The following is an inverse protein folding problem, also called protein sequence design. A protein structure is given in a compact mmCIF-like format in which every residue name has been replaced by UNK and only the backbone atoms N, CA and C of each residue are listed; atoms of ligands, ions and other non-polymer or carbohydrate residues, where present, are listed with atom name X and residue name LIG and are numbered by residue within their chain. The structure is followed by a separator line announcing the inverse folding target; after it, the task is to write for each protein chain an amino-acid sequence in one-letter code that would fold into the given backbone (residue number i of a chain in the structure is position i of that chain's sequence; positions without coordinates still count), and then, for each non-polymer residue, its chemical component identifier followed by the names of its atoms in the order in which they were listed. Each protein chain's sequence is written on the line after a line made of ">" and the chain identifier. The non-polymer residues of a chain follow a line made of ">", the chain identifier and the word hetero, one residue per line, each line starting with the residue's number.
data_IF_318199270331
#
_entry.id   IF_318199270331
#
_cell.length_a   1.000
_cell.length_b   1.000
_cell.length_c   1.000
_cell.angle_alpha   90.00
_cell.angle_beta   90.00
_cell.angle_gamma   90.00
#
_symmetry.space_group_name_H-M   'P 1'
#
loop_
_entity.id
_entity.type
_entity.pdbx_description
1 polymer ?
#
# COMPACT_ATOMS: atom_id res chain seq x y z
N UNK A 1 -25.20 2.37 -8.61
CA UNK A 1 -24.60 1.02 -9.43
C UNK A 1 -25.95 0.01 -10.06
N UNK A 2 -25.71 -0.21 -11.20
CA UNK A 2 -26.82 -1.85 -11.75
C UNK A 2 -27.11 -2.55 -10.91
N UNK A 3 -26.18 -3.53 -10.81
CA UNK A 3 -24.94 -4.29 -9.80
C UNK A 3 -24.46 -4.24 -8.88
N UNK A 4 -24.00 -5.61 -8.41
CA UNK A 4 -22.84 -5.82 -7.36
C UNK A 4 -21.31 -5.95 -8.15
N UNK A 5 -21.28 -6.21 -9.64
CA UNK A 5 -20.29 -6.25 -10.09
C UNK A 5 -19.73 -4.72 -10.68
N UNK A 6 -20.68 -3.52 -9.91
CA UNK A 6 -20.59 -1.98 -10.49
C UNK A 6 -20.56 -1.72 -8.96
N UNK A 7 -19.62 -2.20 -8.27
CA UNK A 7 -19.53 -1.33 -6.71
C UNK A 7 -18.65 -0.25 -6.60
N UNK A 8 -18.15 -0.93 -7.47
CA UNK A 8 -16.78 0.38 -7.10
C UNK A 8 -17.24 1.68 -7.63
N UNK A 9 -18.22 2.05 -8.54
CA UNK A 9 -18.62 3.40 -8.91
C UNK A 9 -19.51 3.71 -7.40
N UNK A 10 -19.71 3.15 -6.65
CA UNK A 10 -20.12 3.49 -5.28
C UNK A 10 -18.95 3.39 -4.66
N UNK A 11 -18.27 2.94 -4.11
CA UNK A 11 -17.04 2.57 -3.17
C UNK A 11 -15.30 3.13 -3.57
N UNK A 12 -15.41 2.96 -4.57
CA UNK A 12 -13.99 3.71 -5.40
C UNK A 12 -14.25 4.92 -5.25
N UNK A 13 -15.12 5.40 -5.91
CA UNK A 13 -15.57 6.93 -5.71
C UNK A 13 -15.94 7.50 -4.45
N UNK A 14 -16.74 7.08 -3.80
CA UNK A 14 -16.86 7.52 -2.04
C UNK A 14 -15.33 7.80 -1.32
N UNK A 15 -14.90 6.66 -1.54
CA UNK A 15 -13.06 6.92 -1.22
C UNK A 15 -12.60 7.53 -1.55
N UNK A 16 -12.64 8.04 -3.03
CA UNK A 16 -11.70 9.11 -3.66
C UNK A 16 -12.19 10.43 -3.27
N UNK A 17 -13.73 10.35 -3.40
CA UNK A 17 -14.33 11.92 -2.60
C UNK A 17 -13.88 12.13 -1.63
N UNK A 18 -13.76 11.22 -0.82
CA UNK A 18 -13.68 11.39 0.51
C UNK A 18 -12.55 11.76 0.78
N UNK A 19 -11.17 11.71 0.09
CA UNK A 19 -9.87 12.02 0.03
C UNK A 19 -9.84 13.27 -0.48
N UNK A 20 -10.22 13.62 -1.54
CA UNK A 20 -10.36 15.03 -2.30
C UNK A 20 -11.04 15.95 -1.73
N UNK A 21 -12.18 15.20 -0.80
CA UNK A 21 -12.93 17.04 0.25
C UNK A 21 -11.97 17.06 1.27
N UNK A 22 -11.52 16.01 1.60
CA UNK A 22 -10.65 16.35 3.08
C UNK A 22 -9.55 17.28 2.51
N UNK A 23 -8.38 17.20 1.60
CA UNK A 23 -7.72 18.20 1.01
C UNK A 23 -7.89 19.11 0.71
N UNK A 24 -9.55 19.53 0.37
CA UNK A 24 -9.76 20.55 -0.10
C UNK A 24 -10.05 21.37 1.24
N UNK A 25 -10.66 20.92 2.39
CA UNK A 25 -11.28 21.35 3.35
C UNK A 25 -9.82 21.53 4.53
N UNK A 26 -8.99 20.51 4.67
CA UNK A 26 -8.25 20.57 5.35
C UNK A 26 -6.82 20.30 4.40
N UNK A 27 -6.07 20.99 3.81
CA UNK A 27 -4.99 20.62 3.27
C UNK A 27 -3.29 20.72 3.96
N UNK A 28 -3.52 21.55 5.23
CA UNK A 28 -2.81 20.93 6.14
C UNK A 28 -2.36 19.56 6.81
N UNK A 29 -3.66 18.79 6.54
CA UNK A 29 -3.33 17.01 6.86
C UNK A 29 -2.44 16.43 5.77
N UNK A 30 -2.12 17.11 4.82
CA UNK A 30 -1.04 16.04 3.84
C UNK A 30 -2.46 14.94 3.66
N UNK A 31 -3.43 14.70 3.18
CA UNK A 31 -4.00 13.45 3.53
C UNK A 31 -3.40 12.73 1.96
N UNK A 32 -3.71 12.82 1.16
CA UNK A 32 -2.75 12.37 -0.55
C UNK A 32 -1.33 11.52 -0.43
N UNK A 33 -0.33 12.19 0.63
CA UNK A 33 0.74 11.16 0.91
C UNK A 33 0.28 10.41 1.84
N UNK A 34 -0.52 10.46 2.75
CA UNK A 34 -0.99 9.36 3.60
C UNK A 34 -1.74 8.00 3.14
N UNK A 35 -2.85 8.88 2.17
CA UNK A 35 -3.50 7.79 0.98
C UNK A 35 -2.27 6.93 0.27
N UNK A 36 -1.35 7.45 -0.10
CA UNK A 36 -0.36 6.52 -1.07
C UNK A 36 0.01 6.07 -0.13
N UNK A 37 0.65 6.73 1.25
CA UNK A 37 1.85 5.30 1.99
C UNK A 37 1.03 4.24 2.57
N UNK A 38 -0.58 4.78 3.08
CA UNK A 38 -1.26 2.91 3.05
C UNK A 38 -2.26 2.79 2.20
N UNK A 39 -3.33 3.41 1.73
CA UNK A 39 -4.32 2.92 0.89
C UNK A 39 -3.36 2.25 -0.48
N UNK A 40 -2.88 3.06 -1.26
CA UNK A 40 -2.02 2.67 -2.49
C UNK A 40 -1.02 1.41 -2.30
N UNK A 41 -0.51 1.85 -1.28
CA UNK A 41 0.69 0.35 -0.89
C UNK A 41 -0.67 -0.44 -0.17
N UNK A 42 -1.26 -0.77 0.16
CA UNK A 42 -2.35 -1.97 0.35
C UNK A 42 -2.48 -2.38 -0.50
N UNK A 43 -3.79 -1.44 -1.61
CA UNK A 43 -4.16 -1.87 -2.93
C UNK A 43 -2.89 -2.66 -3.92
N UNK A 44 -1.77 -2.24 -3.79
CA UNK A 44 -0.34 -2.43 -4.62
C UNK A 44 -0.27 -3.91 -4.22
N UNK A 45 0.19 -4.39 -2.58
CA UNK A 45 0.28 -5.31 -1.76
C UNK A 45 -0.43 -6.51 -2.81
N UNK A 46 -2.01 -6.24 -2.16
CA UNK A 46 -3.25 -7.14 -2.82
C UNK A 46 -3.17 -7.74 -4.03
N UNK A 47 -2.97 -6.63 -4.98
CA UNK A 47 -2.95 -6.61 -6.37
C UNK A 47 -1.58 -7.55 -6.64
N UNK A 48 -0.69 -7.05 -6.39
CA UNK A 48 0.45 -8.18 -6.66
C UNK A 48 0.59 -9.63 -6.75
N UNK A 49 -0.30 -10.14 -6.20
CA UNK A 49 -0.44 -11.86 -5.71
C UNK A 49 -1.81 -12.44 -7.21
N UNK A 50 -1.22 -13.51 -7.50
CA UNK A 50 -2.35 -14.36 -8.67
C UNK A 50 -3.68 -14.12 -8.19
N UNK A 51 -3.78 -14.41 -6.90
CA UNK A 51 -5.34 -14.70 -6.34
C UNK A 51 -5.82 -13.09 -6.17
N UNK A 52 -5.53 -12.23 -6.88
CA UNK A 52 -6.27 -11.06 -6.49
C UNK A 52 -7.39 -11.03 -7.88
N UNK A 53 -8.67 -10.22 -7.56
CA UNK A 53 -9.23 -9.83 -8.74
C UNK A 53 -9.25 -8.50 -9.07
N UNK A 54 -10.03 -8.63 -10.46
CA UNK A 54 -10.24 -7.05 -11.03
C UNK A 54 -11.60 -6.62 -10.10
N UNK A 55 -11.21 -4.63 -10.33
CA UNK A 55 -12.31 -3.87 -9.77
C UNK A 55 -13.92 -4.46 -10.23
N UNK A 56 -13.88 -4.75 -11.59
CA UNK A 56 -15.13 -5.14 -11.70
C UNK A 56 -15.13 -6.86 -12.15
N UNK A 57 -15.26 -7.47 -10.78
CA UNK A 57 -16.07 -8.45 -10.99
C UNK A 57 -17.04 -9.48 -11.14
N UNK A 58 -17.58 -10.56 -11.69
CA UNK A 58 -18.99 -11.51 -11.90
C UNK A 58 -19.07 -11.57 -10.66
N UNK A 59 -20.49 -11.08 -10.52
CA UNK A 59 -21.07 -11.32 -8.65
C UNK A 59 -22.52 -12.25 -9.24
N UNK A 60 -22.45 -13.24 -8.96
CA UNK A 60 -23.23 -14.48 -9.29
C UNK A 60 -24.79 -14.63 -8.11
N UNK A 61 -24.19 -14.59 -6.72
CA UNK A 61 -24.97 -14.21 -5.77
C UNK A 61 -24.47 -13.74 -4.75
N UNK A 62 -25.21 -13.34 -3.50
CA UNK A 62 -25.11 -12.82 -2.22
C UNK A 62 -24.11 -12.97 -1.75
N UNK A 63 -23.60 -14.33 -1.84
CA UNK A 63 -22.02 -14.67 -0.94
C UNK A 63 -20.87 -13.81 -1.72
N UNK A 64 -20.76 -13.74 -3.23
CA UNK A 64 -19.83 -13.05 -3.84
C UNK A 64 -19.66 -11.78 -3.24
N UNK A 65 -21.23 -11.05 -3.28
CA UNK A 65 -20.82 -9.67 -2.53
C UNK A 65 -20.17 -9.28 -1.48
N UNK A 66 -19.85 -10.13 -0.56
CA UNK A 66 -19.32 -10.08 0.78
C UNK A 66 -17.85 -10.16 0.40
N UNK A 67 -17.21 -10.49 -0.43
CA UNK A 67 -16.19 -11.03 -0.79
C UNK A 67 -15.49 -9.64 -1.63
N UNK A 68 -16.42 -8.96 -2.09
CA UNK A 68 -15.80 -7.64 -3.08
C UNK A 68 -15.87 -6.37 -2.17
N UNK A 69 -16.42 -6.58 -1.24
CA UNK A 69 -16.30 -5.37 0.44
C UNK A 69 -14.69 -5.42 0.50
N UNK A 70 -14.06 -5.36 -0.21
CA UNK A 70 -12.21 -5.10 -0.60
C UNK A 70 -11.87 -4.24 -0.35
N UNK A 71 -10.31 -4.60 -0.16
CA UNK A 71 -9.66 -3.29 -0.52
C UNK A 71 -8.94 -3.10 -1.94
N UNK A 72 -9.63 -4.20 -2.83
CA UNK A 72 -9.19 -3.93 -4.17
C UNK A 72 -10.49 -3.07 -5.04
N UNK A 73 -11.89 -2.97 -4.38
CA UNK A 73 -12.75 -2.43 -4.85
C UNK A 73 -13.20 -0.86 -3.90
N UNK A 74 -12.41 -0.85 -2.76
CA UNK A 74 -12.29 0.36 -2.23
C UNK A 74 -10.73 1.47 -2.76
N UNK A 75 -9.89 0.43 -2.39
CA UNK A 75 -7.85 1.66 -3.05
C UNK A 75 -7.96 1.23 -3.68
N UNK A 76 -7.61 0.53 -4.69
CA UNK A 76 -7.95 0.66 -5.91
C UNK A 76 -8.60 0.81 -6.99
N UNK A 77 -9.96 0.71 -6.83
CA UNK A 77 -11.17 1.91 -7.08
C UNK A 77 -10.39 3.30 -7.44
N UNK A 78 -10.41 3.78 -5.72
CA UNK A 78 -9.54 5.19 -5.56
C UNK A 78 -8.17 5.37 -6.84
N UNK A 79 -7.65 4.65 -6.27
CA UNK A 79 -6.40 4.79 -7.17
C UNK A 79 -6.60 5.60 -8.67
N UNK A 80 -6.96 4.46 -9.08
CA UNK A 80 -7.80 4.34 -10.79
C UNK A 80 -8.79 5.84 -10.94
N UNK A 81 -9.34 5.96 -10.37
CA UNK A 81 -10.02 7.43 -10.25
C UNK A 81 -9.20 8.45 -9.74
N UNK A 82 -8.39 8.23 -9.33
CA UNK A 82 -7.33 9.41 -9.15
C UNK A 82 -5.87 9.82 -10.32
N UNK A 83 -6.09 8.77 -10.79
CA UNK A 83 -5.22 8.90 -11.79
C UNK A 83 -5.71 9.29 -12.90
N UNK A 84 -7.53 8.93 -12.92
CA UNK A 84 -7.58 9.19 -14.58
C UNK A 84 -8.42 10.79 -14.30
N UNK A 85 -8.24 11.85 -13.04
CA UNK A 85 -9.08 12.35 -12.50
C UNK A 85 -7.16 13.30 -12.45
N UNK A 86 -6.33 12.98 -12.23
CA UNK A 86 -4.94 13.70 -12.77
C UNK A 86 -5.01 13.89 -14.00
N UNK A 87 -4.89 13.07 -14.89
CA UNK A 87 -4.82 13.03 -16.64
C UNK A 87 -5.49 14.00 -16.89
N UNK A 88 -7.09 13.65 -16.77
CA UNK A 88 -8.11 14.50 -17.38
C UNK A 88 -8.35 16.19 -17.22
N UNK A 89 -7.41 16.52 -15.51
CA UNK A 89 -7.53 17.12 -15.21
C UNK A 89 -8.73 17.12 -14.18
N UNK A 90 -8.40 17.84 -12.82
CA UNK A 90 -9.74 17.90 -11.87
C UNK A 90 -11.13 18.54 -11.78
N UNK A 91 -10.85 20.08 -12.43
CA UNK A 91 -12.17 19.76 -13.03
C UNK A 91 -12.67 19.27 -14.39
N UNK A 92 -12.30 19.30 -15.12
CA UNK A 92 -12.37 18.31 -16.20
C UNK A 92 -13.78 17.07 -15.86
N UNK A 93 -12.99 16.74 -15.01
CA UNK A 93 -13.35 15.11 -13.89
C UNK A 93 -14.32 15.55 -13.57
N UNK A 94 -14.56 16.12 -12.76
CA UNK A 94 -15.75 16.88 -11.80
C UNK A 94 -16.84 17.15 -12.58
N UNK A 95 -16.54 18.09 -13.47
CA UNK A 95 -17.49 18.93 -14.62
C UNK A 95 -18.37 17.15 -15.80
N UNK A 96 -17.58 16.37 -15.71
CA UNK A 96 -17.97 15.09 -16.31
C UNK A 96 -18.72 14.32 -15.41
N UNK A 97 -18.07 13.90 -13.94
CA UNK A 97 -18.77 13.25 -12.75
C UNK A 97 -20.26 14.12 -12.65
N UNK A 98 -20.25 15.81 -12.85
CA UNK A 98 -22.00 15.89 -12.70
C UNK A 98 -22.93 16.11 -13.67
N UNK A 99 -22.45 15.95 -15.07
CA UNK A 99 -23.18 15.74 -15.95
C UNK A 99 -23.66 13.69 -15.84
N UNK A 100 -22.58 12.63 -15.09
CA UNK A 100 -22.86 11.59 -15.13
C UNK A 100 -23.95 11.80 -14.04
N UNK A 101 -24.06 12.26 -12.92
CA UNK A 101 -25.20 12.00 -11.88
C UNK A 101 -26.72 13.16 -12.07
N UNK A 102 -26.20 13.79 -12.77
CA UNK A 102 -27.58 14.93 -13.46
C UNK A 102 -28.28 13.83 -14.54
N UNK A 103 -27.67 13.21 -15.33
CA UNK A 103 -28.49 12.24 -16.40
C UNK A 103 -29.13 11.12 -15.73
N UNK A 104 -27.81 10.23 -14.38
CA UNK A 104 -28.60 9.16 -13.72
C UNK A 104 -29.50 9.47 -12.64
N UNK A 105 -29.51 10.40 -12.50
CA UNK A 105 -30.42 10.86 -11.32
C UNK A 105 -31.31 10.20 -10.46
N UNK A 106 -31.89 9.64 -9.37
CA UNK A 106 -32.91 8.32 -8.85
C UNK A 106 -33.18 7.37 -9.63
N UNK A 107 -31.74 6.66 -10.32
CA UNK A 107 -31.92 5.74 -11.22
C UNK A 107 -30.48 4.82 -11.03
N UNK A 108 -30.36 3.47 -11.73
CA UNK A 108 -28.71 2.94 -11.58
C UNK A 108 -28.14 3.78 -12.93
N UNK A 109 -26.77 2.45 -13.22
CA UNK A 109 -25.91 3.10 -14.36
C UNK A 109 -24.69 2.49 -13.69
N UNK A 110 -23.87 1.66 -15.13
CA UNK A 110 -23.34 0.71 -15.14
C UNK A 110 -21.52 1.75 -15.42
N UNK A 111 -20.57 0.88 -15.36
CA UNK A 111 -19.13 1.46 -15.34
C UNK A 111 -19.64 2.53 -16.82
N UNK A 112 -19.82 1.89 -18.11
CA UNK A 112 -19.89 2.78 -19.05
C UNK A 112 -20.38 4.04 -19.47
N UNK A 113 -21.31 3.96 -18.33
CA UNK A 113 -22.31 5.67 -18.44
C UNK A 113 -21.59 6.73 -17.42
N UNK A 114 -20.46 6.18 -17.03
CA UNK A 114 -19.47 7.01 -16.15
C UNK A 114 -18.49 7.60 -16.91
N UNK A 115 -17.46 6.56 -17.68
CA UNK A 115 -16.71 6.89 -18.77
C UNK A 115 -17.31 7.62 -19.92
N UNK A 116 -18.21 7.33 -20.14
CA UNK A 116 -19.17 7.81 -22.01
C UNK A 116 -19.32 9.51 -20.97
N UNK A 117 -19.55 9.60 -19.84
CA UNK A 117 -19.76 11.23 -19.55
C UNK A 117 -18.83 12.18 -19.23
N UNK A 118 -17.53 11.29 -18.84
CA UNK A 118 -15.85 11.63 -18.55
C UNK A 118 -15.27 12.11 -19.78
N UNK A 119 -15.95 10.86 -20.92
CA UNK A 119 -15.42 10.84 -22.34
C UNK A 119 -16.37 12.46 -23.09
N UNK A 120 -17.05 12.37 -22.89
CA UNK A 120 -17.60 13.67 -23.20
C UNK A 120 -17.53 15.43 -22.85
N UNK A 121 -16.83 15.11 -21.71
CA UNK A 121 -16.14 16.44 -21.30
C UNK A 121 -15.15 16.89 -21.25
N UNK A 122 -14.19 15.70 -21.85
CA UNK A 122 -12.92 15.86 -21.63
C UNK A 122 -12.61 15.55 -23.07
N UNK A 123 -13.08 15.03 -24.19
CA UNK A 123 -12.73 14.76 -25.39
C UNK A 123 -11.56 13.72 -25.79
N UNK A 124 -11.96 12.71 -24.68
CA UNK A 124 -10.81 11.50 -24.50
C UNK A 124 -11.64 10.17 -24.53
N UNK A 125 -11.04 9.59 -25.19
CA UNK A 125 -11.63 8.01 -25.26
C UNK A 125 -11.52 7.12 -24.04
N UNK A 126 -12.30 7.49 -23.21
CA UNK A 126 -12.15 7.09 -21.26
C UNK A 126 -12.38 5.61 -21.46
N UNK A 127 -12.97 5.05 -22.25
CA UNK A 127 -13.89 3.52 -21.87
C UNK A 127 -12.43 2.91 -22.13
N UNK A 128 -11.63 2.94 -23.60
CA UNK A 128 -10.26 2.84 -23.79
C UNK A 128 -9.75 2.72 -22.87
N UNK A 129 -9.44 3.98 -22.59
CA UNK A 129 -8.09 4.39 -21.39
C UNK A 129 -8.10 3.21 -20.30
N UNK A 130 -9.73 3.46 -19.46
CA UNK A 130 -9.58 2.65 -18.21
C UNK A 130 -10.36 1.37 -18.29
N UNK A 131 -10.49 0.95 -19.57
CA UNK A 131 -10.99 -0.72 -19.77
C UNK A 131 -10.20 -1.80 -19.33
N UNK A 132 -8.85 -1.76 -19.39
CA UNK A 132 -7.72 -2.43 -18.60
C UNK A 132 -7.50 -2.31 -17.07
N UNK A 133 -7.95 -1.35 -16.75
CA UNK A 133 -7.23 -0.88 -15.17
C UNK A 133 -9.00 -1.02 -14.50
N UNK A 134 -10.25 -1.03 -14.80
CA UNK A 134 -10.98 -1.94 -14.19
C UNK A 134 -11.63 -3.52 -14.20
N UNK A 135 -11.32 -3.74 -15.82
CA UNK A 135 -11.59 -5.53 -16.36
C UNK A 135 -10.24 -6.28 -15.68
N UNK A 136 -9.25 -6.08 -15.76
CA UNK A 136 -8.01 -7.09 -16.02
C UNK A 136 -7.17 -6.88 -14.03
N UNK A 137 -7.14 -7.93 -13.74
CA UNK A 137 -6.07 -8.26 -12.05
C UNK A 137 -5.08 -7.95 -12.22
N UNK A 138 -4.70 -7.37 -11.37
CA UNK A 138 -2.80 -7.16 -11.26
C UNK A 138 -2.90 -5.14 -11.61
N UNK A 139 -1.79 -5.02 -11.35
CA UNK A 139 -1.15 -3.87 -12.04
C UNK A 139 0.32 -3.70 -12.48
N UNK A 140 0.91 -2.68 -13.23
CA UNK A 140 1.97 -2.96 -14.07
C UNK A 140 3.27 -2.59 -13.36
N UNK A 141 4.52 -2.95 -13.29
CA UNK A 141 5.60 -2.53 -13.15
C UNK A 141 6.35 -1.69 -14.33
N UNK A 142 6.74 -0.48 -14.61
CA UNK A 142 7.25 0.45 -15.85
C UNK A 142 8.74 0.12 -15.39
N UNK A 143 9.89 -0.71 -16.37
CA UNK A 143 11.22 -0.65 -16.46
C UNK A 143 11.56 0.59 -17.10
N UNK A 144 12.71 1.36 -16.67
CA UNK A 144 12.93 2.03 -17.30
C UNK A 144 14.48 1.82 -17.83
N UNK A 145 14.55 1.93 -19.13
CA UNK A 145 16.52 1.96 -19.62
C UNK A 145 16.68 3.10 -19.88
N UNK A 146 18.37 3.43 -19.39
CA UNK A 146 18.83 4.76 -19.78
C UNK A 146 19.68 5.07 -21.10
N UNK A 147 19.04 6.19 -21.66
CA UNK A 147 20.08 5.99 -22.91
C UNK A 147 20.61 7.62 -23.14
N UNK A 148 21.62 8.06 -24.06
CA UNK A 148 21.81 9.77 -23.90
C UNK A 148 20.45 10.12 -24.55
N UNK A 149 20.01 11.56 -24.23
CA UNK A 149 18.93 12.27 -23.69
C UNK A 149 17.58 11.32 -24.46
N UNK A 150 17.42 10.31 -23.94
CA UNK A 150 16.33 9.46 -23.78
C UNK A 150 16.09 8.23 -23.09
N UNK A 151 15.03 7.75 -22.83
CA UNK A 151 14.60 6.59 -22.35
C UNK A 151 14.01 5.85 -22.88
N UNK A 152 13.99 3.87 -22.76
CA UNK A 152 13.33 3.35 -23.51
C UNK A 152 12.49 2.92 -22.14
N UNK A 153 11.15 2.84 -22.38
CA UNK A 153 10.09 2.33 -20.85
C UNK A 153 9.47 1.20 -21.31
N UNK A 154 9.29 -0.01 -20.48
CA UNK A 154 8.55 -0.99 -20.38
C UNK A 154 7.83 -1.62 -19.28
N UNK A 155 6.37 -1.79 -20.01
CA UNK A 155 5.56 -2.29 -19.56
C UNK A 155 5.55 -4.23 -18.93
N UNK A 156 5.17 -4.08 -18.14
CA UNK A 156 4.97 -5.75 -17.49
C UNK A 156 3.93 -5.61 -16.47
N UNK A 157 3.16 -6.99 -16.18
CA UNK A 157 2.16 -6.93 -14.42
C UNK A 157 3.37 -7.18 -13.56
N UNK A 158 3.27 -6.76 -12.52
CA UNK A 158 3.95 -6.74 -11.34
C UNK A 158 3.15 -8.19 -10.71
N UNK A 159 4.37 -9.26 -10.17
CA UNK A 159 3.82 -9.57 -9.03
C UNK A 159 5.00 -9.96 -7.96
N UNK A 160 4.77 -10.20 -7.05
CA UNK A 160 5.18 -10.14 -5.61
C UNK A 160 6.43 -11.21 -5.20
N UNK A 161 5.82 -12.23 -6.01
CA UNK A 161 6.97 -13.07 -6.36
C UNK A 161 8.18 -13.35 -7.45
N UNK A 162 8.16 -12.62 -8.18
CA UNK A 162 9.54 -11.85 -9.07
C UNK A 162 8.89 -13.30 -10.35
N UNK A 163 8.29 -14.14 -10.51
CA UNK A 163 8.58 -14.87 -11.63
C UNK A 163 6.88 -14.93 -12.56
N UNK A 164 6.75 -13.67 -13.06
CA UNK A 164 6.03 -13.27 -14.06
C UNK A 164 6.56 -14.43 -15.29
N UNK A 165 5.24 -15.26 -15.72
CA UNK A 165 5.01 -15.46 -17.12
C UNK A 165 4.15 -15.40 -18.14
N UNK A 166 4.48 -15.42 -18.79
CA UNK A 166 3.89 -14.87 -20.60
C UNK A 166 2.52 -14.67 -20.23
N UNK A 167 1.95 -15.82 -19.39
CA UNK A 167 0.71 -15.90 -19.30
C UNK A 167 -0.36 -14.94 -18.31
N UNK A 168 0.77 -14.32 -17.20
CA UNK A 168 0.52 -13.53 -16.53
C UNK A 168 0.42 -12.49 -17.15
N UNK A 169 1.27 -11.57 -18.14
CA UNK A 169 1.85 -10.59 -18.41
C UNK A 169 0.90 -9.87 -20.20
N UNK A 170 -0.29 -10.94 -20.26
CA UNK A 170 -1.02 -10.47 -21.31
C UNK A 170 -1.19 -8.93 -21.80
N UNK A 171 -1.95 -8.44 -21.02
CA UNK A 171 -2.29 -7.16 -20.52
C UNK A 171 -1.61 -5.60 -21.15
N UNK A 172 -2.01 -5.15 -21.67
CA UNK A 172 -1.36 -3.92 -22.12
C UNK A 172 -2.47 -2.98 -21.26
N UNK A 173 -1.62 -1.84 -20.15
CA UNK A 173 -2.28 -1.21 -19.84
C UNK A 173 -1.99 0.37 -20.28
N UNK A 174 -3.07 1.33 -20.59
CA UNK A 174 -2.85 2.73 -20.79
C UNK A 174 -2.41 3.23 -19.95
N UNK A 175 -1.25 3.71 -19.32
CA UNK A 175 -0.45 4.34 -18.22
C UNK A 175 0.36 5.83 -18.25
N UNK A 176 -0.64 6.56 -17.68
CA UNK A 176 -0.36 8.12 -17.77
C UNK A 176 1.16 8.60 -16.96
N UNK A 177 2.14 8.70 -17.66
CA UNK A 177 3.17 8.59 -17.47
C UNK A 177 4.07 10.05 -16.64
N UNK A 178 3.29 11.20 -16.31
CA UNK A 178 3.35 12.24 -15.81
C UNK A 178 5.13 12.52 -15.42
N UNK A 179 5.55 12.69 -16.18
CA UNK A 179 6.62 12.98 -16.98
C UNK A 179 7.29 14.17 -16.53
N UNK A 180 8.60 14.05 -15.45
CA UNK A 180 9.01 15.21 -15.21
C UNK A 180 10.31 15.51 -15.75
N UNK A 181 11.19 16.70 -16.56
CA UNK A 181 12.61 16.67 -17.13
C UNK A 181 12.05 16.08 -18.39
N UNK A 182 11.50 16.68 -19.18
CA UNK A 182 11.59 17.06 -20.17
C UNK A 182 12.11 18.05 -20.95
N UNK A 183 13.13 18.00 -21.82
CA UNK A 183 13.99 19.18 -22.44
C UNK A 183 12.99 20.07 -23.18
N UNK A 184 13.38 21.56 -22.92
CA UNK A 184 12.29 22.16 -23.47
C UNK A 184 10.69 22.35 -22.74
N UNK A 185 10.91 21.67 -21.45
CA UNK A 185 9.18 21.95 -21.11
C UNK A 185 9.34 21.79 -19.48
N UNK A 186 8.96 23.27 -19.10
CA UNK A 186 9.11 23.24 -17.42
C UNK A 186 7.38 22.50 -16.49
N UNK A 187 8.04 22.01 -15.63
CA UNK A 187 7.15 21.10 -15.11
C UNK A 187 6.82 19.73 -15.66
N UNK A 188 5.45 18.79 -14.90
CA UNK A 188 4.97 17.47 -15.58
C UNK A 188 4.27 17.83 -16.85
N UNK A 189 4.91 16.79 -17.44
CA UNK A 189 4.81 16.24 -19.12
C UNK A 189 3.37 15.58 -19.15
N UNK A 190 2.03 15.40 -18.95
CA UNK A 190 1.11 14.61 -19.47
C UNK A 190 1.14 13.78 -20.73
N UNK A 191 2.44 12.97 -20.77
CA UNK A 191 2.30 11.92 -21.60
C UNK A 191 2.11 10.52 -21.19
N UNK A 192 1.54 9.51 -22.25
CA UNK A 192 0.88 8.26 -21.76
C UNK A 192 1.81 7.28 -23.07
N UNK A 193 1.63 6.08 -22.00
CA UNK A 193 1.98 5.02 -22.65
C UNK A 193 1.37 4.16 -22.78
N UNK A 194 0.77 3.81 -24.00
CA UNK A 194 -0.54 2.75 -24.82
C UNK A 194 0.19 1.22 -25.80
N UNK A 195 1.34 1.30 -25.70
CA UNK A 195 2.36 -0.17 -25.95
C UNK A 195 2.85 -0.83 -24.89
N UNK A 196 3.42 -1.80 -24.85
CA UNK A 196 4.10 -3.14 -24.08
C UNK A 196 5.74 -1.51 -23.88
N UNK A 197 5.62 -1.51 -25.46
CA UNK A 197 7.69 -0.36 -24.80
C UNK A 197 7.15 0.96 -25.96
N UNK A 198 7.91 1.67 -25.68
CA UNK A 198 8.00 3.01 -26.10
C UNK A 198 9.44 3.85 -25.85
N UNK A 199 9.76 4.81 -26.79
CA UNK A 199 10.64 5.10 -26.33
C UNK A 199 10.87 6.57 -26.12
N UNK A 200 11.37 7.23 -25.35
CA UNK A 200 10.57 9.27 -24.78
C UNK A 200 11.95 9.85 -25.09
N UNK A 201 12.36 10.54 -26.16
CA UNK A 201 13.36 11.47 -26.47
C UNK A 201 13.23 13.41 -25.68
N UNK A 202 14.30 13.29 -25.56
CA UNK A 202 14.37 14.66 -25.04
C UNK A 202 14.07 14.62 -23.64
N UNK A 203 14.98 13.73 -23.11
CA UNK A 203 14.98 13.86 -21.27
C UNK A 203 16.13 14.32 -20.99
N UNK A 204 15.78 14.90 -19.92
CA UNK A 204 17.11 15.60 -19.43
C UNK A 204 17.76 14.60 -18.55
N UNK A 205 19.16 14.59 -18.54
CA UNK A 205 19.97 13.60 -18.37
C UNK A 205 20.38 13.73 -16.45
N UNK A 206 20.08 15.23 -16.15
CA UNK A 206 20.54 15.76 -14.93
C UNK A 206 19.54 15.39 -13.67
N UNK A 207 17.65 15.23 -14.56
CA UNK A 207 17.01 15.03 -13.49
C UNK A 207 15.73 14.57 -14.42
N UNK A 208 15.11 13.33 -14.81
CA UNK A 208 13.69 12.91 -14.87
C UNK A 208 12.97 12.16 -14.12
N UNK A 209 11.80 12.29 -14.21
CA UNK A 209 11.07 11.75 -12.97
C UNK A 209 9.51 11.04 -13.67
N UNK A 210 9.17 9.91 -13.74
CA UNK A 210 7.79 9.41 -13.87
C UNK A 210 7.08 9.26 -12.70
N UNK A 211 5.66 9.54 -12.98
CA UNK A 211 4.45 9.22 -11.95
C UNK A 211 4.86 10.32 -11.13
N UNK A 212 4.96 11.73 -11.39
CA UNK A 212 4.85 12.70 -10.80
C UNK A 212 3.72 12.99 -9.78
N UNK A 213 4.01 13.28 -8.93
CA UNK A 213 3.09 13.32 -7.89
C UNK A 213 2.16 12.16 -7.46
N UNK A 214 2.93 10.92 -7.61
CA UNK A 214 2.57 9.54 -7.28
C UNK A 214 1.33 9.63 -8.36
N UNK A 215 0.98 9.69 -9.27
CA UNK A 215 -0.39 10.12 -9.47
C UNK A 215 -1.30 8.50 -9.92
N UNK A 216 -0.26 7.97 -10.71
CA UNK A 216 -0.47 6.74 -11.01
C UNK A 216 -0.39 5.44 -10.38
N UNK A 217 -1.48 4.97 -10.68
CA UNK A 217 -1.34 2.99 -9.76
C UNK A 217 -0.40 2.24 -10.74
N UNK A 218 0.89 2.25 -10.87
CA UNK A 218 1.79 1.61 -11.07
C UNK A 218 3.47 1.93 -10.27
N UNK A 219 3.65 0.73 -10.20
CA UNK A 219 5.56 1.07 -10.12
C UNK A 219 6.47 1.05 -11.19
N UNK A 220 7.48 1.84 -10.81
CA UNK A 220 8.69 2.59 -11.60
C UNK A 220 9.87 1.52 -10.91
N UNK A 221 10.24 0.80 -12.30
CA UNK A 221 12.02 0.40 -12.25
C UNK A 221 12.46 0.96 -12.57
N UNK A 222 13.49 1.80 -11.99
CA UNK A 222 14.36 2.76 -12.50
C UNK A 222 15.83 2.28 -12.15
N UNK A 223 16.36 2.21 -13.13
CA UNK A 223 18.06 2.01 -12.87
C UNK A 223 18.92 2.29 -11.83
N UNK A 224 19.75 1.97 -11.12
CA UNK A 224 20.51 1.67 -10.18
C UNK A 224 20.84 3.32 -9.90
N UNK A 225 21.31 3.51 -10.98
CA UNK A 225 22.08 4.93 -11.21
C UNK A 225 21.13 5.93 -10.90
N UNK A 226 20.07 5.85 -11.25
CA UNK A 226 19.26 7.02 -11.31
C UNK A 226 18.99 7.11 -9.91
N UNK A 227 17.94 6.04 -9.36
CA UNK A 227 17.80 5.84 -7.67
C UNK A 227 18.64 6.26 -6.96
N UNK A 228 20.22 6.74 -7.07
CA UNK A 228 21.11 7.17 -6.47
C UNK A 228 21.46 8.36 -6.82
N UNK A 229 21.03 9.09 -8.06
CA UNK A 229 20.75 10.62 -8.54
C UNK A 229 20.18 11.07 -7.74
N UNK A 230 18.36 10.46 -7.63
CA UNK A 230 17.07 10.62 -7.45
C UNK A 230 17.26 11.27 -5.83
N UNK A 231 18.04 10.62 -5.04
CA UNK A 231 18.23 10.44 -3.48
C UNK A 231 19.32 11.14 -3.49
N UNK A 232 20.29 12.43 -4.15
CA UNK A 232 20.64 13.37 -4.41
C UNK A 232 19.83 14.99 -4.18
N UNK A 233 18.60 14.70 -5.06
CA UNK A 233 17.92 15.55 -5.31
C UNK A 233 16.57 15.45 -4.68
N UNK A 234 16.47 15.23 -3.90
CA UNK A 234 15.23 15.11 -2.98
C UNK A 234 14.28 16.14 -2.74
N UNK A 235 15.05 17.71 -2.79
CA UNK A 235 14.16 19.05 -2.81
C UNK A 235 13.82 19.32 -4.13
N UNK A 236 13.75 17.79 -4.61
CA UNK A 236 13.02 17.98 -6.60
C UNK A 236 11.99 16.97 -6.24
N UNK A 237 12.07 16.09 -5.08
CA UNK A 237 10.50 15.04 -4.84
C UNK A 237 9.97 15.79 -4.00
N UNK A 238 8.18 15.95 -4.52
CA UNK A 238 7.44 15.90 -3.39
C UNK A 238 7.25 14.70 -2.40
N UNK A 239 6.21 15.09 -1.28
CA UNK A 239 6.23 13.63 -0.58
C UNK A 239 5.49 12.57 -1.21
N UNK A 240 4.83 12.90 -1.99
CA UNK A 240 4.56 11.53 -2.40
C UNK A 240 5.01 10.83 -3.48
N UNK A 241 6.56 11.40 -4.12
CA UNK A 241 7.14 11.08 -4.65
C UNK A 241 8.18 10.30 -3.69
N UNK A 242 8.65 10.73 -3.00
CA UNK A 242 9.27 10.09 -1.91
C UNK A 242 9.02 9.24 -1.48
N UNK A 243 7.81 8.95 -1.07
CA UNK A 243 6.91 7.84 -0.78
C UNK A 243 7.24 6.68 -1.56
N UNK A 244 6.08 7.14 -3.02
CA UNK A 244 5.88 6.24 -4.06
C UNK A 244 7.31 5.33 -4.47
N UNK A 245 8.86 5.87 -4.52
CA UNK A 245 9.98 5.56 -5.05
C UNK A 245 10.46 4.86 -3.86
N UNK A 246 10.40 4.90 -2.57
CA UNK A 246 10.79 4.04 -1.51
C UNK A 246 9.85 2.80 -1.51
N UNK A 247 8.40 2.75 -2.10
CA UNK A 247 7.68 1.46 -1.94
C UNK A 247 7.87 0.88 -3.14
N UNK A 248 7.79 1.38 -4.73
CA UNK A 248 8.11 0.80 -5.80
C UNK A 248 9.43 0.23 -5.41
N UNK A 249 10.85 0.82 -5.16
CA UNK A 249 11.87 0.11 -4.96
C UNK A 249 12.05 -0.67 -3.92
N UNK A 250 11.55 -0.58 -3.21
CA UNK A 250 11.24 -1.61 -1.97
C UNK A 250 10.85 -3.35 -2.45
N UNK A 251 9.28 -2.92 -2.95
CA UNK A 251 9.05 -4.08 -3.30
C UNK A 251 9.59 -4.59 -4.65
N UNK A 252 10.13 -4.08 -5.65
CA UNK A 252 11.44 -4.55 -6.48
C UNK A 252 12.26 -5.23 -6.10
N UNK A 253 13.10 -4.80 -4.60
CA UNK A 253 13.75 -5.44 -4.24
C UNK A 253 13.65 -6.80 -3.51
N UNK A 254 12.20 -6.85 -3.21
CA UNK A 254 11.63 -8.39 -2.67
C UNK A 254 11.44 -8.82 -3.48
N UNK A 255 10.81 -8.75 -4.96
CA UNK A 255 10.66 -9.75 -5.94
C UNK A 255 11.43 -9.88 -7.06
N UNK A 256 13.08 -9.43 -6.52
CA UNK A 256 13.74 -9.28 -7.33
C UNK A 256 14.04 -9.11 -8.50
N UNK A 257 12.94 -7.85 -8.88
CA UNK A 257 12.68 -7.25 -10.08
C UNK A 257 13.77 -5.86 -10.11
N UNK A 258 14.14 -5.79 -8.68
CA UNK A 258 15.55 -4.29 -8.33
C UNK A 258 16.44 -5.49 -7.66
N UNK A 259 17.17 -4.19 -7.11
CA UNK A 259 17.99 -4.93 -5.61
C UNK A 259 17.63 -3.85 -4.52
N UNK A 260 18.26 -4.67 -3.40
CA UNK A 260 18.25 -3.81 -2.14
C UNK A 260 19.63 -2.89 -1.81
N UNK A 261 20.27 -2.72 -2.70
CA UNK A 261 21.28 -2.16 -3.47
C UNK A 261 21.49 -0.64 -3.74
N UNK A 262 20.18 -0.80 -4.81
CA UNK A 262 18.77 0.61 -5.26
C UNK A 262 18.70 1.00 -4.49
N UNK A 263 17.43 0.24 -4.06
CA UNK A 263 16.70 0.97 -2.63
C UNK A 263 17.36 1.47 -1.92
N UNK A 264 18.89 0.77 -0.80
CA UNK A 264 19.19 1.75 -0.12
C UNK A 264 20.28 2.83 -0.30
N UNK A 265 20.64 2.74 -1.88
CA UNK A 265 21.30 3.94 -2.15
C UNK A 265 20.25 5.39 -2.54
N UNK A 266 19.20 4.88 -2.54
CA UNK A 266 17.92 6.06 -2.81
C UNK A 266 17.84 6.27 -0.89
N UNK A 267 17.53 5.88 -0.39
CA UNK A 267 17.59 6.01 0.97
C UNK A 267 18.92 6.64 1.84
N UNK A 268 19.67 6.55 1.69
CA UNK A 268 21.06 6.86 2.01
C UNK A 268 21.02 8.71 1.75
N UNK A 269 20.33 9.03 0.98
CA UNK A 269 19.99 10.44 0.53
C UNK A 269 18.76 11.16 2.00
N UNK A 270 18.13 10.30 2.90
CA UNK A 270 17.37 10.63 3.62
C UNK A 270 17.33 11.27 4.31
N UNK A 271 19.04 11.65 4.63
CA UNK A 271 19.66 11.79 6.26
C UNK A 271 19.29 13.08 7.01
N UNK A 272 18.55 14.09 6.04
CA UNK A 272 17.80 15.03 6.95
C UNK A 272 16.31 15.42 6.61
N UNK A 273 15.64 14.64 6.45
CA UNK A 273 14.16 14.02 5.81
C UNK A 273 13.36 14.16 7.29
N UNK A 274 12.89 15.09 7.71
CA UNK A 274 11.80 15.00 8.82
C UNK A 274 10.43 14.78 8.47
N UNK A 275 9.64 14.70 7.39
CA UNK A 275 8.45 14.34 7.51
C UNK A 275 8.03 12.54 7.89
N UNK A 276 7.45 12.92 8.65
CA UNK A 276 6.95 11.28 9.11
C UNK A 276 6.12 10.45 8.20
N UNK A 277 5.42 11.12 7.09
CA UNK A 277 5.15 10.10 6.38
C UNK A 277 5.46 9.54 5.10
N UNK A 278 7.18 10.25 4.68
CA UNK A 278 8.59 9.72 4.35
C UNK A 278 9.24 8.40 5.44
N UNK A 279 8.82 8.95 6.48
CA UNK A 279 9.95 7.85 7.22
C UNK A 279 8.91 6.22 7.45
N UNK A 280 7.65 6.28 7.53
CA UNK A 280 6.71 5.07 8.12
C UNK A 280 6.81 4.85 6.56
N UNK A 281 7.39 4.91 5.54
CA UNK A 281 7.42 3.86 4.42
C UNK A 281 9.03 3.14 4.36
N UNK A 282 9.91 3.69 5.34
CA UNK A 282 11.61 3.44 5.12
C UNK A 282 11.48 2.34 6.62
N UNK A 283 10.22 2.36 7.21
CA UNK A 283 10.48 1.74 8.91
C UNK A 283 10.72 0.45 8.80
N UNK A 284 11.41 -0.35 9.22
CA UNK A 284 11.91 -1.36 9.68
C UNK A 284 12.06 -1.37 11.36
N UNK A 285 11.41 -2.33 12.39
CA UNK A 285 11.43 -2.59 13.26
C UNK A 285 13.39 -2.39 13.93
N UNK A 286 13.35 -0.93 14.51
CA UNK A 286 14.93 -0.58 14.88
C UNK A 286 15.55 -2.30 15.55
N UNK A 287 15.00 -3.10 16.41
CA UNK A 287 15.19 -4.05 16.70
C UNK A 287 15.74 -5.03 15.66
N UNK A 288 15.04 -5.29 14.67
CA UNK A 288 15.10 -5.82 13.35
C UNK A 288 16.52 -5.38 13.06
N UNK A 289 16.46 -4.08 12.50
CA UNK A 289 18.14 -3.43 12.04
C UNK A 289 18.65 -3.57 13.02
N UNK A 290 18.86 -3.35 14.36
CA UNK A 290 20.14 -3.37 14.95
C UNK A 290 20.82 -5.24 14.61
N UNK A 291 19.49 -5.77 15.37
CA UNK A 291 19.93 -7.50 15.08
C UNK A 291 20.65 -7.88 13.62
N UNK A 292 20.11 -7.27 12.88
CA UNK A 292 21.13 -7.67 11.44
C UNK A 292 22.24 -6.67 11.28
N UNK A 293 22.06 -5.96 11.56
CA UNK A 293 23.57 -5.25 11.68
C UNK A 293 24.60 -5.69 12.76
N UNK A 294 24.20 -5.70 14.08
CA UNK A 294 25.24 -6.34 15.21
C UNK A 294 25.08 -7.63 15.54
N UNK A 295 24.11 -8.51 14.52
CA UNK A 295 23.68 -9.62 15.63
C UNK A 295 23.37 -9.79 16.54
N UNK A 296 22.85 -8.58 17.53
CA UNK A 296 22.29 -8.44 18.72
C UNK A 296 20.91 -7.80 18.94
N UNK A 297 20.42 -7.91 20.02
CA UNK A 297 18.64 -6.80 20.01
C UNK A 297 19.17 -5.49 19.94
N UNK A 298 18.68 -4.43 19.62
CA UNK A 298 18.73 -2.86 20.28
C UNK A 298 18.81 -3.13 21.81
N UNK A 299 18.17 -3.72 22.56
CA UNK A 299 18.30 -3.41 23.85
C UNK A 299 19.58 -3.99 24.25
N UNK A 300 20.18 -4.66 23.86
CA UNK A 300 21.21 -5.19 24.28
C UNK A 300 22.60 -4.72 23.87
N UNK A 301 22.65 -4.10 22.65
CA UNK A 301 23.99 -3.53 21.83
C UNK A 301 23.25 -2.29 20.99
N UNK A 302 22.75 -1.20 21.50
CA UNK A 302 21.75 -0.49 20.53
C UNK A 302 23.21 0.72 19.99
N UNK A 303 23.11 0.12 17.99
CA UNK A 303 23.89 0.53 17.26
C UNK A 303 23.30 1.82 17.09
N UNK A 304 24.14 3.13 16.62
CA UNK A 304 22.95 3.95 15.65
C UNK A 304 24.40 4.13 14.35
N UNK A 305 23.27 4.01 13.35
CA UNK A 305 24.26 3.23 11.92
C UNK A 305 23.08 3.97 10.68
N UNK A 306 23.38 3.34 9.51
CA UNK A 306 23.23 3.23 8.27
C UNK A 306 22.66 2.02 7.67
N UNK A 307 22.52 1.68 6.48
CA UNK A 307 21.97 0.82 5.47
C UNK A 307 23.56 -0.35 5.73
N UNK A 308 22.67 -1.74 5.35
CA UNK A 308 23.45 -2.86 5.65
C UNK A 308 22.77 -3.82 4.10
N UNK A 309 24.07 -3.74 3.48
CA UNK A 309 23.15 -5.21 2.05
C UNK A 309 23.52 -6.29 3.06
N UNK A 310 22.55 -7.27 2.60
CA UNK A 310 22.52 -8.42 2.97
C UNK A 310 21.38 -9.32 1.75
N UNK A 311 21.91 -10.62 2.11
CA UNK A 311 21.40 -11.85 1.87
C UNK A 311 20.44 -12.40 2.39
N UNK A 312 18.86 -12.52 1.84
CA UNK A 312 18.16 -13.10 2.56
C UNK A 312 17.55 -14.24 1.58
N UNK A 313 16.55 -15.10 2.22
CA UNK A 313 16.03 -16.29 1.82
C UNK A 313 14.57 -16.20 2.81
N UNK A 314 13.58 -16.56 1.91
CA UNK A 314 11.74 -17.04 2.83
C UNK A 314 12.44 -17.81 3.35
N UNK A 315 11.49 -18.39 4.79
CA UNK A 315 11.45 -19.52 5.65
C UNK A 315 10.26 -19.61 5.69
N UNK A 316 9.53 -20.61 6.16
CA UNK A 316 8.38 -21.41 6.84
C UNK A 316 8.11 -20.69 7.92
N UNK A 317 6.22 -20.12 7.83
CA UNK A 317 6.20 -19.56 9.34
C UNK A 317 6.50 -20.48 9.98
N UNK A 318 6.40 -21.59 10.18
CA UNK A 318 6.91 -22.46 11.75
C UNK A 318 8.20 -22.55 12.37
N UNK A 319 8.89 -21.86 11.38
CA UNK A 319 10.62 -21.61 11.32
C UNK A 319 10.49 -20.10 12.90
N UNK A 320 9.17 -19.63 12.42
CA UNK A 320 9.02 -18.51 13.37
C UNK A 320 8.30 -18.83 14.86
N UNK A 321 7.85 -19.97 14.94
CA UNK A 321 7.08 -19.83 16.61
C UNK A 321 7.24 -19.94 17.62
N UNK A 322 8.91 -19.73 17.69
CA UNK A 322 9.73 -19.33 19.21
C UNK A 322 9.36 -17.79 19.20
N UNK A 323 9.51 -17.11 18.06
CA UNK A 323 8.69 -15.32 17.96
C UNK A 323 7.28 -15.09 18.54
N UNK A 324 6.53 -16.65 18.67
CA UNK A 324 4.94 -15.87 18.93
C UNK A 324 4.85 -16.34 19.97
N UNK A 325 4.21 -15.33 20.88
CA UNK A 325 3.91 -16.09 22.30
C UNK A 325 2.89 -16.06 22.64
N UNK A 326 1.55 -16.13 22.45
CA UNK A 326 0.05 -16.29 22.30
C UNK A 326 0.66 -18.00 22.68
N UNK A 327 -0.87 -18.50 23.30
CA UNK A 327 -1.13 -19.53 23.63
C UNK A 327 -0.83 -20.89 22.15
N UNK A 328 -0.07 -21.52 22.31
CA UNK A 328 0.34 -22.69 21.56
C UNK A 328 0.97 -21.73 20.01
N UNK A 329 1.90 -21.18 20.22
CA UNK A 329 2.40 -20.34 19.40
C UNK A 329 1.58 -19.91 18.28
N UNK A 330 0.03 -19.59 17.86
CA UNK A 330 -0.77 -19.43 17.26
C UNK A 330 -0.47 -17.09 16.82
N UNK A 331 -0.57 -17.15 15.25
CA UNK A 331 -0.80 -15.56 15.25
C UNK A 331 -1.49 -15.16 15.59
N UNK A 332 -1.69 -13.85 16.61
CA UNK A 332 -2.68 -13.50 17.03
C UNK A 332 -2.43 -12.12 15.45
N UNK A 333 -4.13 -12.27 15.60
CA UNK A 333 -4.49 -11.48 14.33
C UNK A 333 -5.85 -10.54 15.32
N UNK A 334 -5.77 -9.33 14.28
CA UNK A 334 -6.87 -8.41 15.10
C UNK A 334 -8.15 -8.63 14.80
N UNK A 335 -9.11 -9.13 15.38
CA UNK A 335 -10.98 -9.34 14.45
C UNK A 335 -11.12 -8.32 13.48
N UNK A 336 -11.28 -6.90 13.92
CA UNK A 336 -11.78 -6.13 13.36
C UNK A 336 -11.28 -5.52 12.02
N UNK A 337 -9.49 -6.07 12.05
CA UNK A 337 -8.73 -5.61 10.95
C UNK A 337 -8.51 -6.84 10.20
N UNK A 338 -8.15 -7.86 10.22
CA UNK A 338 -7.36 -8.73 9.82
C UNK A 338 -8.28 -10.27 9.02
N UNK A 339 -9.88 -10.04 9.02
CA UNK A 339 -10.39 -10.68 8.18
C UNK A 339 -10.20 -11.41 6.89
N UNK A 340 -9.80 -9.64 6.04
CA UNK A 340 -9.63 -10.09 4.45
C UNK A 340 -8.15 -10.95 4.06
N UNK A 341 -7.63 -10.70 5.47
CA UNK A 341 -6.29 -11.39 5.52
C UNK A 341 -6.69 -12.60 5.57
N UNK A 342 -7.12 -13.20 6.73
CA UNK A 342 -7.45 -14.34 7.45
C UNK A 342 -8.14 -15.13 6.26
N UNK A 343 -9.64 -14.74 6.17
CA UNK A 343 -10.18 -15.58 4.95
C UNK A 343 -9.10 -15.67 3.54
N UNK A 344 -8.62 -14.80 2.64
CA UNK A 344 -7.55 -15.32 1.99
C UNK A 344 -6.64 -16.61 2.60
N UNK A 345 -6.15 -16.71 3.66
CA UNK A 345 -5.32 -17.94 3.84
C UNK A 345 -6.23 -18.91 4.23
N UNK A 346 -7.89 -18.83 4.81
CA UNK A 346 -8.52 -19.81 5.06
C UNK A 346 -9.13 -20.85 3.29
N UNK A 347 -8.74 -19.38 2.60
CA UNK A 347 -9.86 -20.26 1.14
C UNK A 347 -9.19 -20.53 0.17
N UNK A 348 -6.97 -20.61 0.59
CA UNK A 348 -6.45 -20.63 -0.39
C UNK A 348 -6.40 -22.20 -0.57
N UNK A 349 -6.34 -22.64 -2.13
CA UNK A 349 -6.42 -24.33 -2.40
C UNK A 349 -5.60 -25.04 -1.48
N UNK A 350 -4.33 -24.66 -1.61
CA UNK A 350 -3.43 -24.83 -1.13
C UNK A 350 -3.07 -25.08 0.60
N UNK A 351 -2.50 -25.75 1.21
CA UNK A 351 -2.44 -25.20 2.77
C UNK A 351 -1.40 -24.61 2.98
N UNK A 352 -1.74 -24.05 3.91
CA UNK A 352 -0.68 -23.02 4.80
C UNK A 352 -0.75 -22.34 6.49
N UNK A 353 0.38 -21.63 6.98
CA UNK A 353 0.20 -22.50 8.44
C UNK A 353 -0.42 -21.58 9.00
N UNK A 354 -1.12 -20.58 8.52
CA UNK A 354 -2.40 -19.69 9.23
C UNK A 354 -3.40 -20.18 9.55
N UNK A 355 -3.76 -20.78 8.62
CA UNK A 355 -5.05 -21.81 8.40
C UNK A 355 -5.22 -22.30 9.84
N UNK A 356 -4.01 -23.03 10.18
CA UNK A 356 -4.05 -24.03 11.31
C UNK A 356 -3.55 -22.94 12.42
N UNK A 357 -2.64 -22.09 12.73
CA UNK A 357 -2.25 -21.24 13.51
C UNK A 357 -2.50 -20.33 13.66
N UNK A 358 -3.68 -19.72 13.55
CA UNK A 358 -4.10 -18.22 14.09
C UNK A 358 -5.37 -18.11 15.49
N UNK A 359 -5.13 -17.02 16.17
CA UNK A 359 -6.05 -16.58 16.96
C UNK A 359 -6.34 -15.29 16.58
N UNK A 360 -7.57 -14.75 16.77
CA UNK A 360 -8.50 -13.42 16.72
C UNK A 360 -9.00 -12.80 17.93
N UNK A 361 -8.29 -11.32 18.14
CA UNK A 361 -8.54 -10.34 19.16
C UNK A 361 -9.16 -9.53 18.75
N UNK A 362 -10.25 -9.03 19.69
CA UNK A 362 -10.94 -7.78 19.53
C UNK A 362 -10.08 -6.31 20.06
N UNK A 363 -8.99 -6.31 19.72
CA UNK A 363 -7.91 -5.62 19.58
C UNK A 363 -8.25 -4.21 18.57
N UNK A 364 -7.98 -3.06 18.52
CA UNK A 364 -8.35 -2.31 16.93
C UNK A 364 -6.74 -1.80 16.90
N UNK A 365 -5.59 -1.21 17.13
CA UNK A 365 -4.71 -0.87 17.13
C UNK A 365 -3.60 -1.92 17.53
N UNK A 366 -2.27 -1.54 16.92
CA UNK A 366 -1.41 -2.32 17.12
C UNK A 366 -0.19 -2.28 18.08
N UNK A 367 -0.71 -0.72 18.82
CA UNK A 367 -0.15 0.07 20.42
C UNK A 367 -0.93 -0.94 21.13
N UNK A 368 -2.10 -1.66 20.75
CA UNK A 368 -3.09 -2.13 22.61
C UNK A 368 -3.64 -1.12 23.23
N UNK A 369 -4.14 0.25 22.94
CA UNK A 369 -4.09 1.31 23.19
C UNK A 369 -6.09 0.92 22.91
N UNK A 370 -6.51 0.92 22.18
CA UNK A 370 -8.10 0.91 21.83
C UNK A 370 -8.51 -0.66 21.42
N UNK A 371 -9.91 -1.09 21.84
CA UNK A 371 -10.31 -2.14 22.20
C UNK A 371 -10.76 -3.29 22.95
N UNK A 372 -10.72 -4.21 23.03
CA UNK A 372 -10.94 -4.92 23.98
C UNK A 372 -10.06 -6.88 24.20
N UNK A 373 -9.28 -7.04 24.90
CA UNK A 373 -8.24 -8.10 25.34
C UNK A 373 -9.37 -9.44 25.43
N UNK A 374 -9.74 -9.70 24.68
CA UNK A 374 -10.60 -10.81 24.14
C UNK A 374 -10.60 -11.65 22.99
N UNK A 375 -10.69 -12.84 23.12
CA UNK A 375 -10.05 -14.21 22.01
C UNK A 375 -11.79 -14.03 21.26
N UNK A 376 -11.72 -13.96 19.66
CA UNK A 376 -13.03 -14.09 19.24
C UNK A 376 -12.95 -15.31 18.37
N UNK A 377 -13.87 -15.75 17.67
CA UNK A 377 -14.45 -17.09 17.33
C UNK A 377 -14.89 -16.58 15.71
N UNK A 378 -14.51 -17.19 14.56
CA UNK A 378 -14.52 -17.46 12.90
C UNK A 378 -15.74 -18.88 12.71
N UNK A 379 -16.39 -18.61 12.32
CA UNK A 379 -17.13 -19.62 12.02
C UNK A 379 -17.13 -20.00 10.53
N UNK A 380 -15.40 -20.32 9.89
CA UNK A 380 -15.38 -20.34 8.35
C UNK A 380 -16.24 -21.64 7.61
N UNK A 381 -16.37 -22.10 6.89
CA UNK A 381 -16.99 -20.68 6.10
C UNK A 381 -18.12 -20.07 5.94
N UNK A 382 -18.89 -20.14 7.23
CA UNK A 382 -20.26 -20.10 7.23
C UNK A 382 -20.16 -18.62 7.06
N UNK A 383 -19.29 -17.96 8.22
CA UNK A 383 -19.30 -16.57 8.30
C UNK A 383 -17.83 -15.88 7.94
N UNK A 384 -18.08 -14.89 7.31
CA UNK A 384 -16.98 -13.88 6.97
C UNK A 384 -16.19 -12.62 8.55
N UNK A 385 -16.99 -12.55 9.14
CA UNK A 385 -16.79 -12.15 10.69
C UNK A 385 -16.70 -12.77 11.76
N UNK A 386 -15.58 -12.16 12.78
CA UNK A 386 -15.63 -12.97 13.44
C UNK A 386 -16.64 -12.63 14.96
N UNK A 387 -17.45 -13.55 15.53
CA UNK A 387 -17.70 -13.12 16.80
C UNK A 387 -16.64 -13.12 17.88
N UNK A 388 -16.86 -11.78 18.30
CA UNK A 388 -16.55 -11.42 20.07
C UNK A 388 -17.55 -11.71 20.94
N UNK A 389 -17.01 -11.85 22.09
CA UNK A 389 -18.31 -11.06 23.53
C UNK A 389 -18.36 -9.73 23.32
N UNK A 390 -17.75 -8.88 23.24
CA UNK A 390 -18.51 -7.44 23.02
C UNK A 390 -18.38 -7.30 21.44
N UNK A 391 -19.32 -5.96 20.98
CA UNK A 391 -18.98 -5.41 19.59
C UNK A 391 -17.66 -5.54 19.31
N UNK A 392 -17.15 -6.18 18.20
CA UNK A 392 -16.08 -5.98 17.33
C UNK A 392 -15.52 -4.70 17.36
N UNK A 393 -14.13 -4.44 17.03
CA UNK A 393 -14.18 -2.99 16.86
C UNK A 393 -14.13 -1.84 18.00
N UNK A 394 -15.16 -2.16 18.55
CA UNK A 394 -15.31 -1.07 19.87
C UNK A 394 -14.18 -0.68 20.60
N UNK A 395 -13.95 1.15 19.87
CA UNK A 395 -13.01 1.95 20.23
C UNK A 395 -13.14 2.47 22.15
N UNK A 396 -13.04 1.14 22.79
CA UNK A 396 -13.09 1.64 24.20
C UNK A 396 -11.35 1.27 24.51
N UNK A 397 -11.08 2.72 25.24
CA UNK A 397 -9.39 2.70 25.80
C UNK A 397 -9.36 1.35 26.65
N UNK A 398 -7.76 0.62 25.86
CA UNK A 398 -7.26 -0.31 27.17
C UNK A 398 -6.51 0.14 27.49
N UNK A 399 -6.32 0.18 29.23
CA UNK A 399 -5.34 0.96 29.46
C UNK A 399 -4.26 0.24 30.15
N UNK A 400 -4.77 -0.96 30.76
CA UNK A 400 -3.86 -2.38 31.08
C UNK A 400 -3.45 -2.82 30.48
N UNK A 401 -3.36 -2.52 28.91
CA UNK A 401 -2.02 -3.87 27.63
C UNK A 401 -1.17 -2.89 27.18
N UNK A 402 0.16 -2.26 27.12
CA UNK A 402 0.89 -1.26 26.56
C UNK A 402 1.69 -1.94 26.04
N UNK A 403 1.87 -1.72 24.67
CA UNK A 403 3.15 -1.92 23.95
C UNK A 403 4.48 -1.54 23.94
N UNK A 404 5.71 -2.25 24.60
CA UNK A 404 6.68 -1.49 24.57
C UNK A 404 7.78 -1.87 23.37
N UNK A 405 8.25 -0.13 22.92
CA UNK A 405 9.18 -0.04 21.76
C UNK A 405 10.27 -0.36 22.68
N UNK A 406 11.50 -0.17 21.67
CA UNK A 406 13.11 0.02 22.34
C UNK A 406 13.74 1.41 21.68
N UNK A 407 13.82 2.28 22.49
CA UNK A 407 13.95 3.79 21.96
C UNK A 407 15.37 3.77 21.36
N UNK A 408 15.66 4.29 20.14
CA UNK A 408 16.15 4.42 18.94
C UNK A 408 17.17 4.73 19.32
N UNK A 409 18.19 4.17 19.47
CA UNK A 409 20.42 4.47 19.75
C UNK A 409 20.48 4.17 21.35
N UNK A 410 19.31 4.20 22.01
CA UNK A 410 19.47 3.73 23.44
C UNK A 410 19.30 2.60 24.36
N UNK A 411 18.44 1.44 23.34
CA UNK A 411 18.65 0.36 23.94
C UNK A 411 17.21 -0.10 24.76
N UNK A 412 16.77 1.58 25.92
CA UNK A 412 15.62 1.56 26.39
C UNK A 412 14.29 1.59 26.48
N UNK A 413 13.57 0.71 26.71
CA UNK A 413 12.40 -0.17 26.79
C UNK A 413 11.70 1.54 26.86
N UNK A 414 10.34 1.61 25.86
CA UNK A 414 9.64 2.99 25.98
C UNK A 414 8.00 2.03 25.99
N UNK A 415 7.46 2.25 26.31
CA UNK A 415 5.80 2.66 26.01
C UNK A 415 5.47 3.18 24.60
N UNK A 416 5.25 2.41 24.02
CA UNK A 416 4.95 2.30 22.35
C UNK A 416 3.71 3.53 21.91
N UNK A 417 3.13 4.20 23.10
CA UNK A 417 2.00 5.17 22.83
C UNK A 417 2.44 6.17 23.26
N UNK A 418 3.06 6.42 24.37
CA UNK A 418 3.62 7.69 25.12
C UNK A 418 5.06 8.33 25.39
N UNK A 419 5.88 6.88 24.65
CA UNK A 419 7.38 7.00 25.04
C UNK A 419 8.11 7.13 26.14
N UNK A 420 7.04 6.85 27.30
CA UNK A 420 7.74 7.02 28.35
C UNK A 420 8.79 5.65 28.61
N UNK A 421 9.84 5.69 29.50
CA UNK A 421 10.72 5.15 29.99
C UNK A 421 10.00 3.56 30.81
N UNK A 422 10.33 2.16 30.47
CA UNK A 422 9.74 1.17 31.35
C UNK A 422 10.75 0.68 31.58
N UNK A 423 11.25 0.24 33.15
CA UNK A 423 12.54 0.03 33.66
C UNK A 423 12.16 -1.89 34.09
N UNK A 424 10.84 -2.12 33.54
CA UNK A 424 10.83 -3.45 33.59
C UNK A 424 9.95 -4.49 32.36
N UNK A 425 10.35 -4.49 31.26
CA UNK A 425 9.30 -4.91 30.39
C UNK A 425 8.21 -6.14 30.15
N UNK A 426 8.89 -6.61 31.18
CA UNK A 426 7.94 -8.06 31.69
C UNK A 426 7.17 -7.33 32.58
N UNK A 427 6.97 -6.53 33.06
CA UNK A 427 5.82 -5.76 34.02
C UNK A 427 5.19 -4.97 33.44
N UNK A 428 5.08 -4.16 32.05
CA UNK A 428 4.52 -3.44 31.73
C UNK A 428 3.16 -3.53 32.10
N UNK A 429 2.72 -2.77 33.13
CA UNK A 429 1.56 -2.75 33.86
C UNK A 429 1.57 -0.85 34.45
N UNK A 430 0.61 -0.32 33.84
CA UNK A 430 0.45 1.24 34.44
C UNK A 430 1.55 2.37 34.56
N UNK A 431 1.34 3.31 33.59
CA UNK A 431 1.00 4.59 34.51
C UNK A 431 0.62 5.82 33.29
N UNK A 432 -0.54 6.84 33.50
CA UNK A 432 -1.00 7.87 33.12
C UNK A 432 -0.64 8.61 33.90
N UNK A 433 -0.31 9.88 33.16
CA UNK A 433 -1.62 10.94 33.81
C UNK A 433 -1.57 11.76 31.95
N UNK A 434 -3.21 12.05 32.02
CA UNK A 434 -4.24 12.42 31.14
C UNK A 434 -3.26 13.96 30.68
N UNK A 435 -3.27 13.39 29.31
CA UNK A 435 -3.48 14.37 28.00
C UNK A 435 -3.78 14.06 26.73
N UNK A 436 -4.82 14.42 25.93
CA UNK A 436 -4.93 14.13 24.61
C UNK A 436 -4.19 14.58 23.45
N UNK A 437 -3.96 13.70 23.00
CA UNK A 437 -3.54 14.20 21.44
C UNK A 437 -3.21 12.94 20.61
N UNK A 438 -4.26 12.49 19.43
CA UNK A 438 -4.11 11.25 18.79
C UNK A 438 -2.81 11.10 17.96
N UNK A 439 -2.33 9.97 18.04
CA UNK A 439 -1.49 9.13 17.24
C UNK A 439 -1.55 7.93 16.69
N UNK A 440 -2.33 7.32 15.87
CA UNK A 440 -2.67 5.57 15.32
C UNK A 440 -1.42 5.81 14.25
N UNK A 441 -0.38 4.85 14.44
CA UNK A 441 0.40 4.46 12.80
C UNK A 441 0.78 2.90 13.15
N UNK A 442 0.77 2.44 11.87
CA UNK A 442 0.80 0.48 11.42
C UNK A 442 1.99 0.39 12.19
N UNK A 443 1.98 -1.10 12.33
CA UNK A 443 3.17 -2.16 12.71
C UNK A 443 2.45 -3.25 11.86
N UNK A 444 2.37 -3.55 10.29
CA UNK A 444 1.64 -4.20 9.65
C UNK A 444 2.98 -4.83 8.70
N UNK A 445 4.21 -4.85 8.65
CA UNK A 445 4.70 -5.20 7.86
C UNK A 445 5.25 -6.86 7.51
N UNK A 446 5.05 -7.38 8.64
CA UNK A 446 5.79 -8.78 8.73
C UNK A 446 4.50 -9.93 7.82
N UNK A 447 3.28 -9.86 8.23
CA UNK A 447 2.36 -11.35 8.45
C UNK A 447 2.04 -11.26 7.16
N UNK A 448 2.47 -11.30 6.01
CA UNK A 448 1.86 -11.57 4.76
C UNK A 448 2.54 -12.45 3.80
N UNK A 449 3.98 -13.08 4.41
CA UNK A 449 5.19 -14.07 3.70
C UNK A 449 4.38 -15.56 3.95
N UNK A 450 3.18 -15.52 5.21
CA UNK A 450 2.92 -16.98 5.45
C UNK A 450 1.81 -17.49 4.66
N UNK A 451 0.89 -16.93 4.02
CA UNK A 451 -0.01 -17.58 3.29
C UNK A 451 0.17 -17.60 1.73
N UNK A 452 1.06 -18.31 0.78
CA UNK A 452 1.11 -17.56 -0.28
C UNK A 452 2.67 -17.92 -0.80
N UNK A 453 3.46 -19.17 -0.06
CA UNK A 453 4.58 -19.81 -0.45
C UNK A 453 4.04 -21.18 -0.28
N UNK A 454 4.15 -21.52 -1.72
CA UNK A 454 4.04 -23.31 -2.46
C UNK A 454 5.54 -23.53 -1.67
N UNK A 455 5.73 -25.26 -0.64
CA UNK A 455 6.82 -25.29 -0.78
C UNK A 455 7.02 -25.91 -2.09
#
# INVERSE_FOLDING_TARGET
>A
MDWWDELWLNEGFATWVGWLATDHLHPEWQVWPQFINEGMEMAFKLDSIRASHAIHVPVKDALDVNQIFDHISYLKGCSAIRMLANHLGVETFLKGVSNYLKKHQYGNAKTEALWSALSEASGKDVNKLMGPWISKIGHPVLTVAEQPNQISIKQSRFLSTGDVKPQDDETTWWIPLELEGKKGVKGITSIALEKKEDTITDIDSEFYKLNSGASGFYRVNYPPERLLQLGKQLDRLSIEDKIAIIGSAGDLAFSGNGTTAALLSFIQGFSKEDNYLVWSQVDMSYDAWNYLYTGKSARDEPAVGGPVEMQYRNLSASDCDDLIHTKGSRLPLSAPNSMNFLASCLDAPEDNWVKDNHVLYNVLDPLCTVGRDEECELDWPAANQAVCPHTMGEPVPLEDKSVVNVQYGTGDSVVGATGEKVDDPSSASTLIPRSYVLLSGALLGVTHLLCHTPF
#
